data_IF_083663684915
#
_entry.id   IF_083663684915
#
_cell.length_a   1.000
_cell.length_b   1.000
_cell.length_c   1.000
_cell.angle_alpha   90.00
_cell.angle_beta   90.00
_cell.angle_gamma   90.00
#
_symmetry.space_group_name_H-M   'P 1'
#
loop_
_entity.id
_entity.type
_entity.pdbx_description
1 polymer ?
#
# COMPACT_ATOMS: atom_id res chain seq x y z
N UNK A 1 -10.95 8.05 3.61
CA UNK A 1 -10.59 7.67 4.68
C UNK A 1 -9.14 7.49 4.35
N UNK A 2 -7.63 8.15 4.44
CA UNK A 2 -6.48 7.82 4.33
C UNK A 2 -6.13 6.33 4.78
N UNK A 3 -5.55 5.35 4.29
CA UNK A 3 -5.25 4.55 4.58
C UNK A 3 -4.19 4.14 5.65
N UNK A 4 -2.76 5.44 5.86
CA UNK A 4 -2.53 5.06 7.28
C UNK A 4 -3.86 5.29 8.65
N UNK A 5 -4.31 6.66 8.46
CA UNK A 5 -5.71 6.49 9.61
C UNK A 5 -6.79 5.19 9.78
N UNK A 6 -7.53 4.46 8.29
CA UNK A 6 -7.82 3.24 8.31
C UNK A 6 -7.27 2.07 9.37
N UNK A 7 -5.65 2.05 8.88
CA UNK A 7 -5.12 1.44 10.10
C UNK A 7 -4.38 1.35 11.40
N UNK A 8 -4.60 2.75 11.75
CA UNK A 8 -4.34 3.21 13.22
C UNK A 8 -5.81 2.44 13.34
N UNK A 9 -6.68 3.18 12.65
CA UNK A 9 -8.33 2.86 13.54
C UNK A 9 -8.55 0.77 13.80
N UNK A 10 -7.84 0.48 12.81
CA UNK A 10 -7.79 -1.03 13.37
C UNK A 10 -6.94 -1.77 14.15
N UNK A 11 -6.45 -0.39 14.80
CA UNK A 11 -5.11 -0.99 15.90
C UNK A 11 -4.19 -1.21 15.61
N UNK A 12 -3.97 -1.35 14.41
CA UNK A 12 -2.39 -1.54 13.66
C UNK A 12 -1.66 -0.70 14.20
N UNK A 13 -0.16 -1.05 14.22
CA UNK A 13 1.01 -0.04 14.82
C UNK A 13 1.16 0.99 13.66
N UNK A 14 1.03 2.46 13.78
CA UNK A 14 1.98 3.43 12.74
C UNK A 14 3.57 3.03 13.14
N UNK A 15 4.41 2.71 11.86
CA UNK A 15 5.31 2.95 11.84
C UNK A 15 6.15 3.43 11.00
N UNK A 16 6.94 4.01 10.53
CA UNK A 16 7.47 4.73 9.86
C UNK A 16 7.89 4.05 8.63
N UNK A 17 7.63 3.34 8.36
CA UNK A 17 8.17 2.12 6.30
C UNK A 17 6.31 2.06 7.00
N UNK A 18 5.92 2.05 7.57
CA UNK A 18 4.42 1.91 6.70
C UNK A 18 3.39 2.49 6.72
N UNK A 19 3.84 3.70 7.59
CA UNK A 19 2.96 5.10 7.13
C UNK A 19 3.11 5.15 6.02
N UNK A 20 4.57 5.64 5.75
CA UNK A 20 4.79 6.00 4.02
C UNK A 20 4.49 5.10 2.89
N UNK A 21 4.52 3.47 3.30
CA UNK A 21 4.00 2.86 1.85
C UNK A 21 2.27 3.12 1.73
N UNK A 22 1.35 3.25 3.00
CA UNK A 22 0.01 4.32 2.66
C UNK A 22 0.22 5.05 2.08
N UNK A 23 0.65 5.83 2.88
CA UNK A 23 0.84 7.58 2.00
C UNK A 23 0.89 7.26 0.70
N UNK A 24 1.76 6.43 0.03
CA UNK A 24 2.36 6.25 -1.54
C UNK A 24 0.62 5.27 -2.29
N UNK A 25 0.40 4.42 -1.70
CA UNK A 25 -0.64 4.31 -2.31
C UNK A 25 -2.09 4.96 -2.40
N UNK A 26 -2.06 5.48 -1.47
CA UNK A 26 -3.02 6.96 -1.21
C UNK A 26 -2.88 7.65 -2.18
N UNK A 27 -1.65 8.02 -2.54
CA UNK A 27 -1.35 8.81 -3.45
C UNK A 27 -1.18 8.82 -5.05
N UNK A 28 -1.38 7.08 -5.40
CA UNK A 28 -1.28 6.88 -6.01
C UNK A 28 -2.37 6.24 -7.14
N UNK A 29 -2.38 6.81 -8.18
CA UNK A 29 -3.62 6.89 -9.16
C UNK A 29 -3.10 4.94 -10.13
N UNK A 30 -2.06 4.67 -10.12
CA UNK A 30 -1.88 3.66 -10.76
C UNK A 30 -1.72 2.65 -9.70
N UNK A 31 -1.64 1.40 -9.77
CA UNK A 31 -1.34 0.55 -9.10
C UNK A 31 0.33 0.35 -9.21
N UNK A 32 0.81 -0.22 -8.22
CA UNK A 32 2.31 -0.12 -7.79
C UNK A 32 3.09 -1.57 -7.43
N UNK A 33 3.66 -1.46 -7.99
CA UNK A 33 4.80 -2.72 -7.38
C UNK A 33 5.54 -2.71 -6.51
N UNK A 34 5.95 -3.94 -5.98
CA UNK A 34 6.96 -3.73 -4.70
C UNK A 34 8.11 -2.72 -5.01
N UNK A 35 8.61 -3.40 -5.90
CA UNK A 35 9.93 -2.29 -6.21
C UNK A 35 9.46 -0.58 -6.58
N UNK A 36 8.89 -0.58 -6.93
CA UNK A 36 8.27 0.98 -7.23
C UNK A 36 8.06 1.44 -6.04
N UNK A 37 7.77 0.50 -4.85
CA UNK A 37 7.25 0.90 -3.67
C UNK A 37 8.45 1.09 -2.69
N UNK A 38 9.74 0.42 -3.10
CA UNK A 38 10.84 0.55 -2.63
C UNK A 38 11.31 1.72 -2.88
N UNK A 39 11.13 1.84 -4.65
CA UNK A 39 12.27 3.04 -4.72
C UNK A 39 11.77 4.10 -4.08
N UNK A 40 10.69 4.56 -3.98
CA UNK A 40 9.90 5.72 -3.37
C UNK A 40 9.88 5.88 -2.12
N UNK A 41 10.48 4.60 -1.11
CA UNK A 41 10.78 4.88 -0.38
C UNK A 41 12.02 5.09 -0.35
N UNK A 42 12.84 5.20 -0.99
CA UNK A 42 14.32 5.54 -0.58
C UNK A 42 14.80 6.68 -1.07
N UNK A 43 13.57 7.01 -2.01
CA UNK A 43 13.98 8.70 -2.58
C UNK A 43 13.23 9.53 -1.65
N UNK A 44 12.60 8.86 -0.35
CA UNK A 44 11.85 9.37 0.97
C UNK A 44 13.06 9.71 1.82
N UNK A 45 14.49 8.89 1.75
CA UNK A 45 15.08 8.69 2.87
C UNK A 45 14.91 7.34 3.81
N UNK A 46 13.78 6.54 3.06
CA UNK A 46 13.21 5.53 4.11
C UNK A 46 14.18 4.36 3.43
N UNK A 47 15.26 3.34 3.78
CA UNK A 47 15.74 2.14 3.50
C UNK A 47 14.64 1.21 3.66
N UNK A 48 14.07 0.39 2.90
CA UNK A 48 13.57 -1.59 3.73
C UNK A 48 13.94 -2.21 2.24
N UNK A 49 13.72 -3.71 2.54
CA UNK A 49 14.24 -4.38 1.85
C UNK A 49 12.67 -5.03 1.18
N UNK A 50 13.03 -5.99 0.23
CA UNK A 50 11.46 -6.41 -0.29
C UNK A 50 10.76 -7.27 0.72
N UNK A 51 11.45 -7.73 1.52
CA UNK A 51 11.02 -8.42 2.58
C UNK A 51 9.86 -8.04 3.04
N UNK A 52 10.35 -6.73 3.92
CA UNK A 52 9.93 -5.47 4.65
C UNK A 52 8.12 -5.57 4.09
N UNK A 53 8.88 -4.74 2.80
CA UNK A 53 7.18 -4.27 1.77
C UNK A 53 6.74 -5.43 1.44
N UNK A 54 6.98 -6.61 0.78
CA UNK A 54 5.79 -7.76 0.95
C UNK A 54 5.04 -8.21 2.14
N UNK A 55 6.33 -8.56 3.05
CA UNK A 55 5.04 -8.40 4.26
C UNK A 55 3.83 -7.29 4.72
N UNK A 56 4.04 -6.17 4.62
CA UNK A 56 3.48 -5.09 5.05
C UNK A 56 2.27 -5.27 3.79
N UNK A 57 2.44 -5.52 2.37
CA UNK A 57 1.42 -5.47 1.59
C UNK A 57 0.45 -6.98 1.69
N UNK A 58 1.15 -7.82 2.39
CA UNK A 58 0.09 -9.20 2.87
C UNK A 58 -0.77 -8.52 4.06
N UNK A 59 -0.25 -7.67 4.54
CA UNK A 59 -1.32 -7.33 6.26
C UNK A 59 -2.18 -6.27 5.13
N UNK A 60 -1.83 -5.89 4.05
CA UNK A 60 -2.47 -4.73 3.87
C UNK A 60 -4.07 -5.48 2.93
N UNK A 61 -3.74 -6.47 2.30
CA UNK A 61 -4.13 -7.02 1.95
C UNK A 61 -5.33 -7.86 2.72
N UNK A 62 -4.96 -8.90 3.51
CA UNK A 62 -5.56 -9.14 4.43
C UNK A 62 -6.17 -8.37 4.76
N UNK A 63 -6.28 -7.15 5.49
CA UNK A 63 -6.87 -6.60 6.20
C UNK A 63 -8.25 -5.54 4.83
N UNK A 64 -8.44 -6.45 3.32
CA UNK A 64 -8.78 -5.95 2.58
C UNK A 64 -8.69 -4.62 2.27
N UNK A 65 -7.64 -3.96 2.36
CA UNK A 65 -7.86 -2.72 2.15
C UNK A 65 -6.80 -2.51 0.45
N UNK A 66 -6.02 -3.55 0.13
CA UNK A 66 -5.37 -3.54 -1.01
C UNK A 66 -5.40 -4.73 -1.48
N UNK A 67 -5.83 -4.43 -3.26
CA UNK A 67 -6.10 -5.86 -3.87
C UNK A 67 -4.69 -6.23 -5.15
N UNK A 68 -4.17 -7.43 -5.11
CA UNK A 68 -2.94 -8.03 -5.81
C UNK A 68 -3.41 -7.60 -7.34
N UNK A 69 -3.13 -7.17 -8.30
CA UNK A 69 -3.51 -7.38 -10.12
C UNK A 69 -1.94 -7.80 -10.82
N UNK A 70 -2.70 -8.98 -11.57
CA UNK A 70 -1.98 -9.74 -12.30
C UNK A 70 -1.94 -8.85 -13.52
N UNK A 71 -0.93 -8.34 -14.26
CA UNK A 71 -1.06 -7.24 -15.34
C UNK A 71 -0.72 -8.33 -16.85
N UNK A 72 -0.27 -9.24 -16.25
CA UNK A 72 0.51 -10.21 -17.51
C UNK A 72 1.62 -10.24 -17.98
N UNK A 73 2.33 -9.63 -17.46
CA UNK A 73 3.81 -9.25 -17.03
C UNK A 73 4.76 -10.19 -16.77
N UNK A 74 3.88 -10.63 -15.57
CA UNK A 74 4.52 -11.24 -14.62
C UNK A 74 4.77 -10.82 -12.99
N UNK A 75 4.57 -9.43 -13.01
CA UNK A 75 4.86 -8.64 -11.79
C UNK A 75 3.68 -8.38 -11.06
N UNK A 76 3.88 -8.52 -9.91
CA UNK A 76 2.95 -8.45 -9.09
C UNK A 76 2.17 -6.83 -8.96
N UNK A 77 1.55 -6.33 -8.93
CA UNK A 77 0.82 -4.83 -8.90
C UNK A 77 -0.09 -4.74 -7.59
N UNK A 78 0.27 -3.60 -6.46
CA UNK A 78 -0.76 -3.59 -5.49
C UNK A 78 -1.72 -2.10 -5.51
N UNK A 79 -3.03 -2.04 -5.62
CA UNK A 79 -3.94 -0.52 -5.57
C UNK A 79 -4.87 -0.55 -4.23
N UNK A 80 -5.42 0.19 -4.48
CA UNK A 80 -6.29 0.44 -3.27
C UNK A 80 -7.07 -0.57 -3.51
N UNK A 81 -7.93 -0.85 -2.50
CA UNK A 81 -9.17 -2.00 -2.77
C UNK A 81 -10.29 -0.58 -3.59
N UNK A 82 -10.99 -1.32 -3.91
CA UNK A 82 -12.41 -0.10 -4.37
C UNK A 82 -12.89 0.22 -3.35
N UNK A 83 -13.37 -0.12 -2.33
CA UNK A 83 -13.93 0.13 -0.91
C UNK A 83 -13.34 1.05 -0.26
N UNK A 84 -12.09 1.66 -0.63
CA UNK A 84 -11.16 2.66 0.37
C UNK A 84 -11.13 3.78 -1.12
N UNK A 85 -11.57 3.96 -2.18
CA UNK A 85 -11.77 4.66 -3.21
C UNK A 85 -13.46 5.09 -3.17
N UNK A 86 -14.42 4.26 -2.25
CA UNK A 86 -16.01 4.48 -2.18
C UNK A 86 -15.97 5.74 -1.73
N UNK A 87 -16.69 6.63 -2.07
CA UNK A 87 -17.10 7.44 -1.46
C UNK A 87 -18.97 7.78 -1.57
N UNK A 88 -18.98 7.73 -1.69
CA UNK A 88 -20.22 7.51 -1.88
C UNK A 88 -21.12 7.45 -2.36
N UNK A 89 -21.20 6.91 -2.45
CA UNK A 89 -21.84 7.15 -3.32
C UNK A 89 -23.51 6.70 -3.51
N UNK A 90 -23.51 6.59 -3.56
CA UNK A 90 -25.02 6.37 -3.91
C UNK A 90 -25.74 6.09 -3.17
#
# INVERSE_FOLDING_TARGET
>A
MPLAAELKSRGLPITRSRRAIAEFLDASTAALSAIEIIDHLHSQGITVNKTTVYRELDILEREHLVVELDMGDGLKRYELSPRQHHHHLF
#
